data_IF_730973066550
#
_entry.id   IF_730973066550
#
_cell.length_a   1.000
_cell.length_b   1.000
_cell.length_c   1.000
_cell.angle_alpha   90.00
_cell.angle_beta   90.00
_cell.angle_gamma   90.00
#
_symmetry.space_group_name_H-M   'P 1'
#
loop_
_entity.id
_entity.type
_entity.pdbx_description
1 polymer ?
#
# COMPACT_ATOMS: atom_id res chain seq x y z
N UNK A 1 3.98 15.30 14.90
CA UNK A 1 3.02 15.03 15.79
C UNK A 1 1.94 16.06 15.71
N UNK A 2 2.21 16.58 15.39
CA UNK A 2 1.16 17.82 14.86
C UNK A 2 0.17 17.69 13.68
N UNK A 3 0.96 17.04 12.92
CA UNK A 3 0.07 16.84 11.55
C UNK A 3 -0.72 15.49 11.44
N UNK A 4 -0.18 14.45 12.46
CA UNK A 4 -1.32 13.72 12.26
C UNK A 4 -2.51 13.54 13.52
N UNK A 5 -2.15 14.80 14.38
CA UNK A 5 -3.24 14.85 15.25
C UNK A 5 -3.99 16.37 14.51
N UNK A 6 -3.64 17.19 13.32
CA UNK A 6 -4.55 17.96 12.54
C UNK A 6 -5.42 16.79 11.82
N UNK A 7 -4.73 15.40 11.02
CA UNK A 7 -5.69 14.52 10.26
C UNK A 7 -6.51 14.01 10.81
N UNK A 8 -6.65 14.17 11.93
CA UNK A 8 -7.44 13.32 13.12
C UNK A 8 -8.49 13.91 13.24
N UNK A 9 -8.52 15.36 13.70
CA UNK A 9 -9.33 16.37 13.62
C UNK A 9 -10.46 16.57 12.84
N UNK A 10 -9.28 16.89 11.11
CA UNK A 10 -9.78 16.68 9.81
C UNK A 10 -10.80 15.87 9.29
N UNK A 11 -10.56 14.41 9.56
CA UNK A 11 -11.19 13.40 9.27
C UNK A 11 -12.44 13.05 10.01
N UNK A 12 -12.40 13.49 11.31
CA UNK A 12 -13.65 13.59 12.57
C UNK A 12 -14.63 14.44 12.16
N UNK A 13 -14.22 15.73 11.58
CA UNK A 13 -15.19 16.54 11.13
C UNK A 13 -15.62 16.46 9.75
N UNK A 14 -15.30 15.89 9.09
CA UNK A 14 -15.61 15.41 8.11
C UNK A 14 -16.67 14.15 8.25
N UNK A 15 -16.20 13.13 9.29
CA UNK A 15 -17.27 12.06 9.99
C UNK A 15 -18.58 12.95 10.39
N UNK A 16 -18.67 13.71 10.54
CA UNK A 16 -19.31 14.94 11.68
C UNK A 16 -20.39 15.63 10.87
N UNK A 17 -19.82 15.76 9.35
CA UNK A 17 -20.82 16.35 8.77
C UNK A 17 -21.90 15.47 7.80
N UNK A 18 -21.29 14.00 7.59
CA UNK A 18 -22.62 13.10 6.83
C UNK A 18 -23.44 12.70 8.09
N UNK A 19 -23.27 13.07 9.17
CA UNK A 19 -24.25 12.98 10.61
C UNK A 19 -24.98 14.28 10.09
N UNK A 20 -24.77 15.20 9.92
CA UNK A 20 -25.56 16.53 9.88
C UNK A 20 -26.30 16.87 8.63
N UNK A 21 -25.78 16.56 7.83
CA UNK A 21 -25.93 16.66 6.22
C UNK A 21 -27.74 15.84 6.16
N UNK A 22 -28.72 16.72 5.18
CA UNK A 22 -29.81 15.34 5.07
C UNK A 22 -29.66 14.38 3.35
N UNK A 23 -30.34 13.99 2.93
CA UNK A 23 -30.54 13.07 1.93
C UNK A 23 -30.12 13.43 0.97
N UNK A 24 -30.61 14.92 0.54
CA UNK A 24 -30.44 15.31 -0.48
C UNK A 24 -28.36 16.02 -0.78
N UNK A 25 -27.64 15.82 -0.24
CA UNK A 25 -26.84 16.54 -0.42
C UNK A 25 -25.56 15.33 0.61
N UNK A 26 -26.20 14.22 0.73
CA UNK A 26 -24.95 12.92 1.31
C UNK A 26 -24.12 12.61 0.80
N UNK A 27 -24.63 12.30 -0.63
CA UNK A 27 -23.50 12.15 -1.62
C UNK A 27 -22.83 12.76 -1.89
N UNK A 28 -22.63 14.04 -2.15
CA UNK A 28 -21.79 14.93 -2.18
C UNK A 28 -20.91 15.03 -1.09
N UNK A 29 -21.21 15.29 0.04
CA UNK A 29 -20.33 15.07 1.35
C UNK A 29 -19.69 13.72 1.25
N UNK A 30 -20.32 12.78 1.22
CA UNK A 30 -19.62 11.08 1.16
C UNK A 30 -18.37 11.10 -0.26
N UNK A 31 -18.64 11.82 -1.24
CA UNK A 31 -17.79 12.11 -1.94
C UNK A 31 -16.02 12.68 -1.37
N UNK A 32 -16.60 13.83 -1.06
CA UNK A 32 -15.88 15.12 -0.48
C UNK A 32 -14.77 14.02 0.91
N UNK A 33 -15.98 13.22 1.58
CA UNK A 33 -14.95 12.47 2.54
C UNK A 33 -13.87 11.70 1.95
N UNK A 34 -14.61 10.81 0.68
CA UNK A 34 -13.40 9.34 0.03
C UNK A 34 -12.30 10.07 -0.71
N UNK A 35 -12.80 11.60 -1.38
CA UNK A 35 -11.66 12.38 -1.95
C UNK A 35 -10.12 12.57 -1.02
N UNK A 36 -10.72 13.39 0.54
CA UNK A 36 -9.95 13.74 1.02
C UNK A 36 -8.78 12.39 1.92
N UNK A 37 -10.17 11.44 1.84
CA UNK A 37 -8.93 10.24 2.16
C UNK A 37 -8.28 9.54 1.25
N UNK A 38 -8.66 9.57 -0.10
CA UNK A 38 -7.68 9.19 -1.40
C UNK A 38 -6.32 10.39 -1.45
N UNK A 39 -6.49 11.84 -1.69
CA UNK A 39 -5.57 12.63 -1.61
C UNK A 39 -4.53 12.54 -0.50
N UNK A 40 -4.95 12.56 0.78
CA UNK A 40 -4.22 12.81 1.63
C UNK A 40 -3.44 11.34 1.60
N UNK A 41 -1.98 11.25 1.92
CA UNK A 41 -1.04 10.28 1.40
C UNK A 41 -0.48 9.52 2.90
N UNK A 42 -1.44 9.47 4.16
CA UNK A 42 -1.42 9.01 5.24
C UNK A 42 -2.49 7.74 5.03
N UNK A 43 -3.51 8.43 5.18
CA UNK A 43 -4.91 7.52 4.69
C UNK A 43 -5.07 7.11 3.12
N UNK A 44 -4.46 7.58 2.45
CA UNK A 44 -4.19 6.86 1.10
C UNK A 44 -3.35 5.53 1.31
N UNK A 45 -2.82 5.24 1.97
CA UNK A 45 -1.54 4.23 2.32
C UNK A 45 -1.97 2.96 3.25
N UNK A 46 -2.73 3.65 3.87
CA UNK A 46 -3.47 3.10 5.04
C UNK A 46 -4.50 2.34 3.87
N UNK A 47 -5.70 3.14 3.16
CA UNK A 47 -6.83 2.36 2.37
C UNK A 47 -5.97 1.34 1.56
N UNK A 48 -4.80 1.82 1.04
CA UNK A 48 -4.15 0.79 -0.03
C UNK A 48 -4.23 -0.75 0.79
N UNK A 49 -3.18 -0.87 1.73
CA UNK A 49 -2.73 -1.49 2.46
C UNK A 49 -4.42 -2.26 2.93
N UNK A 50 -5.38 -1.86 3.13
CA UNK A 50 -6.39 -2.25 4.35
C UNK A 50 -7.50 -3.12 2.39
N UNK A 51 -7.15 -2.64 1.53
CA UNK A 51 -7.46 -3.01 0.27
C UNK A 51 -7.68 -4.28 -0.06
N UNK A 52 -5.56 -4.43 0.34
CA UNK A 52 -5.70 -6.11 -0.30
C UNK A 52 -4.87 -6.88 0.42
N UNK A 53 -5.39 -6.33 1.77
CA UNK A 53 -5.53 -7.63 2.81
C UNK A 53 -6.62 -8.72 2.42
N UNK A 54 -5.39 -10.04 3.62
CA UNK A 54 -6.34 -11.23 3.16
C UNK A 54 -7.57 -11.28 3.75
N UNK A 55 -7.78 -10.63 5.20
CA UNK A 55 -8.53 -10.31 6.09
C UNK A 55 -10.49 -10.77 5.87
N UNK A 56 -10.86 -10.67 4.85
CA UNK A 56 -12.13 -10.88 3.96
C UNK A 56 -11.92 -11.02 2.18
N UNK A 57 -12.34 -11.57 1.88
CA UNK A 57 -13.22 -11.83 0.36
C UNK A 57 -14.21 -10.71 0.30
N UNK A 58 -14.38 -9.32 0.06
CA UNK A 58 -15.57 -8.39 -0.30
C UNK A 58 -16.12 -9.49 -1.63
N UNK A 59 -15.96 -9.50 -2.40
CA UNK A 59 -16.91 -9.99 -3.39
C UNK A 59 -17.85 -11.24 -2.95
N UNK A 60 -17.17 -11.96 -2.38
CA UNK A 60 -17.68 -13.53 -1.36
C UNK A 60 -18.56 -12.83 -0.95
N UNK A 61 -18.02 -11.95 0.08
CA UNK A 61 -18.76 -11.78 1.50
C UNK A 61 -20.11 -10.65 1.20
N UNK A 62 -20.10 -10.04 0.07
CA UNK A 62 -21.01 -9.12 -0.59
C UNK A 62 -22.11 -10.22 -1.23
N UNK A 63 -22.14 -11.02 -1.96
CA UNK A 63 -22.86 -12.22 -2.32
C UNK A 63 -23.93 -12.64 -1.26
N UNK A 64 -23.05 -13.02 -0.44
CA UNK A 64 -23.42 -14.05 1.08
C UNK A 64 -24.69 -13.17 1.55
N UNK A 65 -23.93 -11.71 1.70
CA UNK A 65 -25.19 -10.86 2.20
C UNK A 65 -26.57 -10.27 1.66
N UNK A 66 -26.37 -10.91 0.13
CA UNK A 66 -27.17 -10.10 -0.35
C UNK A 66 -28.65 -11.37 -0.53
N UNK A 67 -28.28 -12.25 -0.17
CA UNK A 67 -29.56 -13.40 0.43
C UNK A 67 -29.72 -13.21 2.01
N UNK A 68 -29.11 -12.37 2.92
CA UNK A 68 -29.04 -12.85 4.14
C UNK A 68 -30.35 -11.43 4.75
N UNK A 69 -30.91 -11.80 5.61
CA UNK A 69 -32.06 -11.17 6.33
C UNK A 69 -31.71 -9.81 7.18
N UNK A 70 -30.27 -10.30 7.31
CA UNK A 70 -29.12 -9.00 8.44
C UNK A 70 -27.83 -8.97 8.03
N UNK A 71 -27.25 -8.49 7.86
CA UNK A 71 -25.57 -7.85 7.44
C UNK A 71 -25.00 -8.39 8.62
N UNK A 72 -24.09 -9.43 8.42
CA UNK A 72 -23.59 -9.71 9.26
C UNK A 72 -22.03 -9.05 8.64
N UNK A 73 -21.15 -8.36 9.60
CA UNK A 73 -19.60 -7.42 9.44
C UNK A 73 -18.77 -8.88 9.62
N UNK A 74 -17.63 -8.78 9.12
CA UNK A 74 -16.21 -9.78 9.35
C UNK A 74 -16.11 -9.83 11.15
N UNK A 75 -16.16 -10.76 11.63
CA UNK A 75 -15.54 -10.66 13.02
C UNK A 75 -14.31 -9.74 13.60
N UNK A 76 -12.87 -9.54 12.33
CA UNK A 76 -12.23 -8.71 12.69
C UNK A 76 -11.90 -7.65 12.54
N UNK A 77 -11.47 -6.87 13.24
CA UNK A 77 -12.18 -5.46 12.93
C UNK A 77 -11.59 -4.89 11.76
N UNK A 78 -9.76 -5.13 11.63
CA UNK A 78 -9.57 -5.26 9.67
C UNK A 78 -10.65 -5.49 8.93
N UNK A 79 -11.04 -6.68 9.09
CA UNK A 79 -12.76 -7.31 8.06
C UNK A 79 -13.04 -6.18 7.85
N UNK A 80 -13.94 -5.87 8.97
CA UNK A 80 -14.71 -4.87 9.19
C UNK A 80 -14.69 -3.57 8.20
N UNK A 81 -13.57 -3.31 8.65
CA UNK A 81 -13.19 -1.59 7.79
C UNK A 81 -12.70 -1.85 6.64
N UNK A 82 -11.95 -3.02 5.92
CA UNK A 82 -12.06 -3.58 4.64
C UNK A 82 -13.12 -3.38 3.57
N UNK A 83 -14.63 -4.57 4.17
CA UNK A 83 -16.12 -4.01 4.39
C UNK A 83 -16.44 -2.99 4.03
N UNK A 84 -16.72 -2.18 5.22
CA UNK A 84 -17.13 -0.82 4.88
C UNK A 84 -16.32 -0.02 3.65
N UNK A 85 -15.16 0.02 4.06
CA UNK A 85 -14.27 0.79 2.49
C UNK A 85 -14.70 0.15 1.74
N UNK A 86 -14.94 -0.64 0.85
CA UNK A 86 -15.09 -1.43 -0.41
C UNK A 86 -16.61 -1.37 -0.87
N UNK A 87 -17.40 -0.92 -0.06
CA UNK A 87 -18.60 -0.32 0.23
C UNK A 87 -19.35 0.93 -0.20
N UNK A 88 -18.60 1.78 0.50
CA UNK A 88 -17.81 3.48 -0.07
C UNK A 88 -17.20 3.43 -0.90
N UNK A 89 -16.65 2.50 -1.78
CA UNK A 89 -15.91 2.45 -3.25
C UNK A 89 -17.06 2.37 -3.99
N UNK A 90 -18.10 1.51 -3.82
CA UNK A 90 -18.76 1.09 -4.55
C UNK A 90 -20.04 2.58 -4.82
N UNK A 91 -19.87 2.90 -3.97
CA UNK A 91 -20.78 4.53 -3.50
C UNK A 91 -20.52 5.13 -4.17
N UNK A 92 -18.85 5.51 -4.42
CA UNK A 92 -17.89 6.19 -5.33
C UNK A 92 -18.37 6.38 -7.17
N UNK A 93 -18.32 5.12 -7.15
CA UNK A 93 -18.44 4.51 -8.66
C UNK A 93 -19.80 4.35 -8.83
N UNK A 94 -20.89 4.79 -8.41
CA UNK A 94 -22.09 4.43 -8.99
C UNK A 94 -22.23 5.79 -9.62
N UNK A 95 -22.84 6.16 -11.17
CA UNK A 95 -23.18 6.82 -11.90
C UNK A 95 -24.71 7.14 -11.16
N UNK A 96 -25.69 6.50 -10.75
CA UNK A 96 -27.05 6.70 -10.41
C UNK A 96 -27.20 7.50 -9.05
N UNK A 97 -25.70 7.63 -8.77
CA UNK A 97 -25.20 8.63 -7.12
C UNK A 97 -26.24 7.28 -6.09
N UNK A 98 -26.96 6.64 -5.63
CA UNK A 98 -27.93 6.38 -4.49
C UNK A 98 -27.25 5.07 -4.15
N UNK A 99 -26.43 4.12 -4.53
CA UNK A 99 -25.77 2.58 -3.97
C UNK A 99 -25.81 2.89 -2.36
N UNK A 100 -25.70 3.89 -1.73
CA UNK A 100 -25.58 3.84 -0.37
C UNK A 100 -27.41 3.66 0.57
N UNK A 101 -28.29 4.01 -0.91
CA UNK A 101 -29.63 3.25 -0.33
C UNK A 101 -29.61 1.99 -0.19
N UNK A 102 -29.39 1.59 -0.81
CA UNK A 102 -29.72 0.19 -1.23
C UNK A 102 -28.64 -0.48 0.26
N UNK A 103 -27.52 -0.37 0.59
CA UNK A 103 -26.71 -0.73 1.80
C UNK A 103 -27.81 -0.13 2.88
N UNK A 104 -28.26 0.98 3.19
CA UNK A 104 -29.10 2.04 3.79
C UNK A 104 -30.28 1.04 4.17
N UNK A 105 -30.84 0.31 3.39
CA UNK A 105 -32.01 -0.09 3.92
C UNK A 105 -31.34 -1.59 4.10
N UNK A 106 -30.18 -2.03 3.91
CA UNK A 106 -29.70 -3.53 4.55
C UNK A 106 -29.40 -3.35 5.42
N UNK A 107 -28.89 -1.93 6.70
CA UNK A 107 -28.79 -1.21 7.77
C UNK A 107 -29.69 -0.67 8.76
N UNK A 108 -30.67 -0.32 7.99
CA UNK A 108 -31.95 0.09 8.76
C UNK A 108 -33.13 -0.66 8.61
N UNK A 109 -34.11 -0.56 9.19
CA UNK A 109 -35.73 -0.47 9.39
C UNK A 109 -36.45 0.67 9.16
N UNK A 110 -35.60 1.94 8.88
CA UNK A 110 -36.20 3.30 8.90
C UNK A 110 -36.76 3.58 7.64
N UNK A 111 -37.84 4.18 7.25
CA UNK A 111 -38.51 4.47 5.72
C UNK A 111 -38.24 6.19 5.71
N UNK A 112 -37.50 6.96 6.42
CA UNK A 112 -37.40 8.11 6.53
C UNK A 112 -35.99 7.87 6.21
N UNK A 113 -35.50 8.85 5.20
CA UNK A 113 -34.26 8.98 4.08
C UNK A 113 -33.09 9.49 5.17
N UNK A 114 -33.62 10.28 6.10
CA UNK A 114 -32.57 11.01 7.08
C UNK A 114 -32.33 10.58 8.00
N UNK A 115 -33.22 9.22 8.18
CA UNK A 115 -32.69 8.45 9.96
C UNK A 115 -31.81 7.47 8.90
N UNK A 116 -32.43 6.57 7.66
CA UNK A 116 -31.71 5.42 7.30
C UNK A 116 -30.13 5.72 6.38
N UNK A 117 -29.68 7.30 6.70
CA UNK A 117 -28.57 7.55 6.35
C UNK A 117 -27.91 7.61 7.58
N UNK A 118 -28.39 8.12 8.89
CA UNK A 118 -27.51 7.85 10.17
C UNK A 118 -27.08 6.31 10.26
N UNK A 119 -27.94 5.61 10.46
CA UNK A 119 -27.70 4.03 10.53
C UNK A 119 -26.77 3.71 9.17
N UNK A 120 -26.97 4.22 8.05
CA UNK A 120 -25.91 3.84 6.80
C UNK A 120 -24.39 4.43 7.45
N UNK A 121 -24.32 5.81 8.20
CA UNK A 121 -23.17 6.37 8.24
C UNK A 121 -22.78 5.68 9.36
N UNK A 122 -23.52 5.58 10.63
CA UNK A 122 -22.94 4.37 12.04
C UNK A 122 -22.66 3.41 11.45
N UNK A 123 -23.48 2.41 10.52
CA UNK A 123 -22.96 1.06 10.17
C UNK A 123 -21.47 0.63 9.29
N UNK A 124 -21.35 2.04 8.43
CA UNK A 124 -20.40 1.83 7.76
C UNK A 124 -19.41 2.82 7.67
N UNK A 125 -19.47 3.74 7.89
CA UNK A 125 -18.39 5.36 7.89
C UNK A 125 -18.00 5.27 8.81
N UNK A 126 -18.49 5.31 10.27
CA UNK A 126 -18.06 4.99 11.23
C UNK A 126 -16.80 4.10 11.82
N UNK A 127 -16.97 3.07 11.69
CA UNK A 127 -16.43 1.90 11.39
C UNK A 127 -14.78 2.13 11.20
N UNK A 128 -15.21 2.41 10.14
CA UNK A 128 -14.10 2.80 8.63
C UNK A 128 -13.16 3.90 9.14
N UNK A 129 -13.87 5.30 9.99
CA UNK A 129 -13.29 5.96 10.23
C UNK A 129 -12.21 5.50 11.78
N UNK A 130 -13.21 4.91 12.88
CA UNK A 130 -12.23 4.72 13.93
C UNK A 130 -11.50 3.44 14.04
N UNK A 131 -11.19 2.75 12.54
CA UNK A 131 -10.00 1.93 12.33
C UNK A 131 -8.82 3.11 11.88
N UNK A 132 -9.07 3.82 10.94
CA UNK A 132 -8.42 5.03 10.65
C UNK A 132 -7.61 5.56 11.64
N UNK A 133 -8.58 6.31 12.75
CA UNK A 133 -8.23 7.13 14.03
C UNK A 133 -6.97 6.27 15.02
N UNK A 134 -7.00 4.85 15.02
CA UNK A 134 -6.66 4.11 15.77
C UNK A 134 -5.06 3.93 15.12
N UNK A 135 -5.02 3.63 13.76
CA UNK A 135 -4.02 3.11 12.91
C UNK A 135 -3.40 4.43 12.83
N UNK A 136 -3.68 5.50 12.65
CA UNK A 136 -3.29 6.97 13.18
C UNK A 136 -2.81 7.13 14.04
N UNK A 137 -3.29 6.71 15.36
CA UNK A 137 -2.17 6.97 16.38
C UNK A 137 -1.70 5.89 16.16
N UNK A 138 -1.66 5.07 16.06
CA UNK A 138 -0.26 3.85 16.08
C UNK A 138 1.18 4.29 15.37
N UNK A 139 0.54 5.19 14.43
CA UNK A 139 1.89 5.93 13.67
C UNK A 139 3.02 4.79 12.74
N UNK A 140 2.97 3.70 12.79
CA UNK A 140 3.67 2.82 11.91
C UNK A 140 3.12 2.22 10.70
N UNK A 141 2.25 3.34 9.83
CA UNK A 141 2.09 2.50 8.72
C UNK A 141 3.53 2.57 7.56
N UNK A 142 3.99 1.30 7.05
CA UNK A 142 5.61 1.24 6.44
C UNK A 142 5.33 2.01 5.14
N UNK A 143 3.84 1.48 4.14
CA UNK A 143 4.24 1.81 3.41
C UNK A 143 3.88 3.51 3.10
N UNK A 144 3.46 4.12 4.22
CA UNK A 144 3.73 5.84 4.05
C UNK A 144 4.63 6.10 4.22
N UNK A 145 5.53 5.69 5.31
CA UNK A 145 7.07 5.74 6.06
C UNK A 145 7.87 5.65 4.49
N UNK A 146 7.58 4.40 3.86
CA UNK A 146 8.89 4.10 2.47
C UNK A 146 7.93 5.90 1.72
N UNK A 147 7.08 6.08 1.53
CA UNK A 147 6.58 6.96 0.43
C UNK A 147 7.38 8.24 1.10
N UNK A 148 7.63 8.62 2.39
CA UNK A 148 7.96 9.64 3.36
C UNK A 148 9.28 9.87 2.97
N UNK A 149 10.35 8.63 2.79
CA UNK A 149 11.68 8.13 3.03
C UNK A 149 12.08 8.52 1.47
N UNK A 150 10.97 8.03 0.14
CA UNK A 150 11.30 8.41 -1.09
C UNK A 150 11.50 9.97 -1.47
N UNK A 151 10.08 10.40 -0.78
CA UNK A 151 10.58 11.75 -1.18
C UNK A 151 12.17 12.47 -0.50
N UNK A 152 12.11 12.67 1.00
CA UNK A 152 13.14 12.67 1.84
C UNK A 152 14.33 12.42 0.87
N UNK A 153 15.00 11.56 0.67
CA UNK A 153 15.47 10.78 -0.59
C UNK A 153 16.07 11.72 -1.84
N UNK A 154 14.70 11.56 -2.43
CA UNK A 154 14.63 12.11 -4.05
C UNK A 154 14.76 13.85 -3.52
N UNK A 155 14.53 14.55 -2.80
CA UNK A 155 14.18 16.05 -2.69
C UNK A 155 15.61 17.01 -2.14
N UNK A 156 16.01 16.08 -0.95
CA UNK A 156 17.20 16.49 0.30
C UNK A 156 18.02 15.95 0.11
N UNK A 157 17.93 14.56 -0.17
CA UNK A 157 19.13 13.60 0.55
C UNK A 157 19.51 12.94 -1.27
N UNK A 158 19.65 12.91 -2.12
CA UNK A 158 19.77 12.66 -3.22
C UNK A 158 21.39 12.65 -3.52
N UNK A 159 21.90 13.74 -3.53
CA UNK A 159 23.48 13.56 -3.61
C UNK A 159 24.34 12.91 -2.31
N UNK A 160 23.78 12.65 -1.03
CA UNK A 160 24.40 12.55 0.26
C UNK A 160 24.70 10.56 0.19
N UNK A 161 23.18 10.48 -0.54
CA UNK A 161 22.64 9.00 -0.53
C UNK A 161 23.52 8.10 -1.60
N UNK A 162 23.71 9.28 -2.87
CA UNK A 162 24.52 8.62 -3.96
C UNK A 162 25.78 8.77 -3.86
N UNK A 163 26.83 9.77 -2.90
CA UNK A 163 27.72 9.86 -2.48
C UNK A 163 28.17 8.39 -1.17
N UNK A 164 27.02 7.59 -0.30
CA UNK A 164 26.86 6.74 0.51
C UNK A 164 27.39 5.68 -0.59
N UNK A 165 26.59 5.40 -1.64
CA UNK A 165 27.08 4.42 -2.47
C UNK A 165 28.33 4.69 -3.44
N UNK A 166 28.63 5.46 -3.65
CA UNK A 166 29.74 5.44 -4.75
C UNK A 166 30.87 4.85 -3.85
N UNK A 167 31.10 5.40 -1.97
CA UNK A 167 31.90 5.53 -1.72
C UNK A 167 32.65 3.69 -1.51
N UNK A 168 31.82 2.93 -1.47
CA UNK A 168 31.83 1.45 -1.55
C UNK A 168 30.79 0.66 -2.20
N UNK A 169 30.70 0.69 -3.48
CA UNK A 169 29.56 -0.09 -3.54
C UNK A 169 29.34 -1.61 -3.27
N UNK A 170 30.10 -2.33 -2.82
CA UNK A 170 30.04 -3.47 -2.20
C UNK A 170 29.34 -3.99 -1.10
N UNK A 171 29.53 -2.78 -0.03
CA UNK A 171 28.52 -2.61 0.56
C UNK A 171 27.79 -1.22 0.77
N UNK A 172 27.36 -0.90 -0.24
CA UNK A 172 26.46 0.32 -0.36
C UNK A 172 24.62 -0.03 -0.33
N UNK A 173 24.57 -1.72 -0.76
CA UNK A 173 22.92 -1.91 -0.59
C UNK A 173 22.57 -1.77 0.45
N UNK A 174 23.38 -2.54 1.93
CA UNK A 174 23.32 -2.85 2.92
C UNK A 174 23.59 -1.81 3.82
N UNK A 175 24.56 -0.47 3.11
CA UNK A 175 24.52 1.09 3.67
C UNK A 175 23.21 1.85 3.69
N UNK A 176 22.93 2.01 2.13
CA UNK A 176 21.54 2.64 1.86
C UNK A 176 20.00 1.41 2.59
N UNK A 177 20.50 0.43 2.74
CA UNK A 177 18.94 -0.68 3.64
C UNK A 177 19.17 -0.08 4.93
N UNK A 178 20.17 0.10 5.56
CA UNK A 178 20.22 0.99 6.84
C UNK A 178 19.48 2.02 7.09
N UNK A 179 20.00 3.22 6.02
CA UNK A 179 19.21 4.58 6.06
C UNK A 179 17.73 4.30 5.74
N UNK A 180 17.13 3.39 5.13
CA UNK A 180 15.97 3.25 5.32
C UNK A 180 15.40 3.12 6.30
N UNK A 181 15.81 1.97 6.94
CA UNK A 181 15.32 0.98 8.15
C UNK A 181 15.63 2.13 9.24
N UNK A 182 16.54 2.84 9.29
CA UNK A 182 16.84 3.85 10.56
C UNK A 182 15.64 5.03 10.42
N UNK A 183 14.88 5.10 8.80
CA UNK A 183 14.16 5.99 8.87
C UNK A 183 12.85 5.43 8.84
N UNK A 184 11.81 4.33 9.02
CA UNK A 184 10.92 3.64 9.25
C UNK A 184 11.30 3.24 11.00
N UNK A 185 12.13 3.21 11.60
CA UNK A 185 12.85 3.52 13.39
C UNK A 185 12.21 4.49 13.63
N UNK A 186 13.15 5.93 13.26
CA UNK A 186 12.27 7.24 13.13
C UNK A 186 10.90 7.49 13.53
N UNK A 187 10.48 6.58 12.18
CA UNK A 187 9.06 6.84 11.73
C UNK A 187 7.66 5.89 12.78
N UNK A 188 8.28 5.24 13.68
CA UNK A 188 7.19 4.13 14.50
C UNK A 188 7.16 2.85 14.10
N UNK A 189 8.11 2.99 13.43
CA UNK A 189 8.02 0.74 13.36
C UNK A 189 9.39 0.31 14.36
N UNK A 190 8.79 -0.42 15.15
CA UNK A 190 9.51 -0.97 16.60
C UNK A 190 10.85 -1.93 16.09
N UNK A 191 10.59 -2.52 14.75
CA UNK A 191 11.87 -3.68 14.58
C UNK A 191 11.76 -4.07 13.00
N UNK A 192 11.68 -2.59 12.33
CA UNK A 192 12.02 -2.39 11.55
C UNK A 192 13.57 -3.39 10.49
N UNK A 193 14.01 -4.18 11.55
CA UNK A 193 15.13 -4.82 11.77
C UNK A 193 14.90 -6.34 12.12
N UNK A 194 14.33 -7.03 11.04
CA UNK A 194 13.43 -8.28 11.36
C UNK A 194 14.15 -9.37 10.26
N UNK A 195 14.97 -10.17 11.30
CA UNK A 195 15.48 -11.34 10.45
C UNK A 195 15.13 -12.57 11.86
N UNK A 196 15.04 -13.68 11.35
CA UNK A 196 15.97 -15.01 11.53
C UNK A 196 16.23 -15.89 10.16
N UNK A 197 16.86 -16.48 9.98
CA UNK A 197 17.34 -17.20 8.83
C UNK A 197 16.03 -19.05 8.28
N UNK A 198 16.15 -18.90 7.27
CA UNK A 198 15.59 -19.39 6.53
C UNK A 198 16.33 -20.96 6.20
N UNK A 199 16.10 -22.14 6.19
CA UNK A 199 16.69 -23.09 5.91
C UNK A 199 17.59 -23.21 4.58
N UNK A 200 18.08 -22.07 3.75
CA UNK A 200 18.38 -21.87 2.70
C UNK A 200 19.40 -21.18 2.30
N UNK A 201 20.26 -20.79 3.39
CA UNK A 201 21.32 -19.81 3.24
C UNK A 201 21.69 -19.05 4.24
N UNK A 202 22.76 -18.30 4.99
CA UNK A 202 23.01 -17.47 5.55
C UNK A 202 22.43 -15.99 5.38
N UNK A 203 21.89 -16.06 6.49
CA UNK A 203 21.23 -14.23 7.02
C UNK A 203 21.56 -13.95 8.38
N UNK A 204 21.41 -12.86 8.46
CA UNK A 204 22.27 -12.02 10.06
C UNK A 204 21.01 -11.85 11.10
N UNK A 205 20.74 -12.55 11.96
CA UNK A 205 19.48 -12.52 13.02
C UNK A 205 19.39 -12.97 14.25
N UNK A 206 19.37 -11.81 15.18
CA UNK A 206 18.24 -12.22 16.11
C UNK A 206 17.69 -10.85 16.59
N UNK A 207 16.23 -10.83 16.88
CA UNK A 207 15.05 -10.63 18.09
C UNK A 207 14.13 -10.88 18.11
N UNK A 208 13.35 -11.93 19.29
CA UNK A 208 12.58 -12.35 19.29
C UNK A 208 10.95 -12.35 18.86
N UNK A 209 10.18 -13.96 18.92
CA UNK A 209 9.20 -14.24 18.78
C UNK A 209 8.15 -14.02 19.00
N UNK A 210 7.73 -12.42 19.66
CA UNK A 210 7.16 -12.21 20.07
C UNK A 210 5.82 -10.54 19.17
N UNK A 211 6.40 -10.22 18.20
CA UNK A 211 5.25 -9.52 17.10
C UNK A 211 4.45 -10.50 16.72
N UNK A 212 3.50 -9.82 16.18
CA UNK A 212 2.66 -11.02 16.27
C UNK A 212 2.32 -10.82 14.07
N UNK A 213 2.99 -9.41 13.76
CA UNK A 213 3.56 -9.16 12.36
C UNK A 213 4.81 -8.60 12.08
N UNK A 214 5.46 -9.83 11.26
CA UNK A 214 7.05 -9.29 10.78
C UNK A 214 6.95 -8.28 9.82
N UNK A 215 7.35 -7.02 9.38
CA UNK A 215 8.05 -6.46 8.32
C UNK A 215 8.47 -7.45 6.84
N UNK A 216 8.40 -7.47 6.00
CA UNK A 216 8.78 -8.33 4.75
C UNK A 216 9.20 -6.97 4.02
N UNK A 217 9.89 -6.46 3.77
CA UNK A 217 10.97 -5.49 3.39
C UNK A 217 11.85 -6.00 2.29
N UNK A 218 12.39 -6.03 1.18
CA UNK A 218 13.84 -6.04 0.69
C UNK A 218 14.05 -4.97 0.36
N UNK A 219 15.65 -4.42 0.13
CA UNK A 219 15.99 -3.50 -0.37
C UNK A 219 16.89 -3.48 -1.89
N UNK A 220 16.87 -3.07 -2.76
CA UNK A 220 17.94 -3.84 -3.72
C UNK A 220 18.50 -2.37 -4.26
N UNK A 221 20.06 -2.25 -5.22
CA UNK A 221 19.98 -1.25 -6.15
C UNK A 221 19.50 -1.35 -7.34
N UNK A 222 19.25 -0.60 -8.18
CA UNK A 222 19.42 -1.00 -9.64
C UNK A 222 20.74 0.64 -10.20
N UNK A 223 21.81 -0.26 -11.22
CA UNK A 223 22.59 0.46 -11.20
C UNK A 223 23.04 -0.88 -12.46
N UNK A 224 22.47 -1.05 -13.72
CA UNK A 224 22.97 -1.60 -14.68
C UNK A 224 24.41 -1.62 -15.15
N UNK A 225 25.40 -0.75 -15.06
CA UNK A 225 26.54 -0.39 -15.41
C UNK A 225 27.38 -1.15 -14.39
N UNK A 226 26.74 -1.16 -13.35
CA UNK A 226 27.99 -2.48 -12.24
C UNK A 226 26.93 -3.82 -12.39
N UNK A 227 26.50 -4.59 -13.14
CA UNK A 227 25.53 -5.52 -13.13
C UNK A 227 24.34 -5.70 -12.33
N UNK A 228 23.78 -4.33 -11.74
CA UNK A 228 22.86 -4.22 -10.56
C UNK A 228 21.78 -3.83 -11.87
N UNK A 229 21.04 -4.88 -12.62
CA UNK A 229 20.30 -4.54 -13.63
C UNK A 229 19.43 -5.41 -12.91
N UNK A 230 17.90 -5.55 -14.10
CA UNK A 230 16.69 -6.54 -14.17
C UNK A 230 16.87 -7.64 -13.43
N UNK A 231 18.03 -8.40 -13.18
CA UNK A 231 18.38 -9.80 -12.65
C UNK A 231 18.66 -9.12 -11.33
N UNK A 232 19.30 -8.56 -11.01
CA UNK A 232 18.97 -8.53 -9.60
C UNK A 232 17.46 -7.92 -8.82
N UNK A 233 17.07 -6.99 -10.15
CA UNK A 233 15.65 -6.88 -8.96
C UNK A 233 14.59 -8.05 -8.70
N UNK A 234 14.60 -8.75 -9.77
CA UNK A 234 14.35 -10.09 -9.95
C UNK A 234 14.82 -10.92 -8.38
N UNK A 235 15.97 -10.95 -8.09
CA UNK A 235 16.52 -11.81 -6.81
C UNK A 235 15.56 -11.36 -5.79
N UNK A 236 15.74 -9.86 -5.58
CA UNK A 236 15.09 -9.10 -4.50
C UNK A 236 13.67 -9.47 -4.23
N UNK A 237 13.22 -9.63 -5.64
CA UNK A 237 11.44 -10.02 -5.35
C UNK A 237 11.33 -10.84 -5.00
N UNK A 238 12.29 -11.87 -5.45
CA UNK A 238 11.92 -13.75 -4.91
C UNK A 238 12.35 -13.56 -3.41
N UNK A 239 13.16 -13.07 -3.19
CA UNK A 239 13.57 -12.71 -1.27
C UNK A 239 12.73 -12.11 -0.78
N UNK A 240 11.80 -11.16 -1.21
CA UNK A 240 10.83 -10.58 -0.73
C UNK A 240 9.51 -11.62 -0.73
N UNK A 241 9.14 -12.45 -1.77
CA UNK A 241 8.10 -13.71 -1.65
C UNK A 241 8.55 -14.44 -0.99
N UNK A 242 10.05 -14.97 -0.79
CA UNK A 242 9.98 -16.07 0.29
C UNK A 242 9.61 -15.43 1.67
N UNK A 243 10.08 -14.37 2.04
CA UNK A 243 9.55 -13.96 2.99
C UNK A 243 8.32 -13.78 3.83
N UNK A 244 7.56 -12.88 3.00
CA UNK A 244 6.31 -13.11 2.79
C UNK A 244 5.85 -14.76 3.17
N UNK A 245 5.88 -15.73 2.07
CA UNK A 245 5.74 -16.99 2.37
C UNK A 245 5.82 -17.61 4.27
N UNK A 246 7.97 -17.71 4.25
CA UNK A 246 7.99 -18.06 5.38
C UNK A 246 7.20 -17.53 6.63
N UNK A 247 6.83 -15.89 6.76
CA UNK A 247 6.09 -15.20 7.73
C UNK A 247 4.58 -15.54 7.56
N UNK A 248 3.86 -16.26 6.36
CA UNK A 248 2.84 -16.00 6.16
C UNK A 248 2.17 -14.23 5.85
N UNK A 249 2.85 -13.39 5.87
CA UNK A 249 2.28 -12.21 5.53
C UNK A 249 1.44 -12.33 4.15
N UNK A 250 0.60 -11.49 4.19
CA UNK A 250 0.10 -10.70 3.31
C UNK A 250 0.73 -9.56 2.53
N UNK A 251 1.46 -8.95 2.58
CA UNK A 251 1.61 -7.83 2.13
C UNK A 251 3.69 -7.62 1.77
N UNK A 252 3.87 -7.58 0.91
CA UNK A 252 5.75 -7.33 1.38
C UNK A 252 6.18 -5.74 0.35
N UNK A 253 7.10 -5.88 0.48
CA UNK A 253 8.25 -4.28 -0.24
C UNK A 253 9.38 -4.67 -0.65
N UNK A 254 9.63 -4.23 -1.99
CA UNK A 254 10.69 -4.25 -3.00
C UNK A 254 10.94 -2.98 -3.19
N UNK A 255 11.80 -2.42 -2.33
CA UNK A 255 12.24 -0.68 -2.56
C UNK A 255 13.56 -1.00 -3.39
N UNK A 256 13.40 -0.04 -4.55
CA UNK A 256 14.46 -0.01 -5.91
C UNK A 256 15.27 1.26 -5.64
N UNK A 257 16.37 1.64 -4.84
CA UNK A 257 17.09 2.73 -4.83
C UNK A 257 17.86 3.01 -6.36
N UNK A 258 17.33 3.65 -7.12
CA UNK A 258 18.19 3.84 -8.50
C UNK A 258 18.69 4.71 -8.42
N UNK A 259 20.82 3.80 -8.45
CA UNK A 259 21.57 4.48 -8.83
C UNK A 259 21.98 5.26 -10.35
N UNK A 260 21.14 4.78 -11.21
CA UNK A 260 21.50 5.00 -12.61
C UNK A 260 20.67 6.84 -13.20
N UNK A 261 22.14 7.08 -14.37
CA UNK A 261 21.14 8.12 -14.70
C UNK A 261 20.22 8.30 -15.91
N UNK A 262 18.92 6.78 -16.25
CA UNK A 262 18.02 6.45 -16.04
C UNK A 262 17.20 6.68 -15.71
N UNK A 263 15.60 6.86 -16.11
CA UNK A 263 14.85 6.74 -14.99
C UNK A 263 13.84 5.39 -15.16
N UNK A 264 13.57 5.46 -13.79
CA UNK A 264 13.30 3.71 -13.52
C UNK A 264 11.75 3.97 -13.41
N UNK A 265 10.92 3.20 -14.65
CA UNK A 265 9.53 3.19 -14.39
C UNK A 265 9.01 1.38 -13.98
N UNK A 266 8.21 1.60 -12.95
CA UNK A 266 7.63 0.09 -12.71
C UNK A 266 6.65 0.47 -13.52
N UNK A 267 6.11 -0.76 -14.20
CA UNK A 267 4.81 -1.05 -14.94
C UNK A 267 4.40 -2.70 -15.30
N UNK A 268 4.29 -3.02 -14.01
CA UNK A 268 3.71 -4.49 -13.83
C UNK A 268 2.36 -4.80 -15.01
N UNK A 269 1.14 -3.82 -15.01
CA UNK A 269 0.52 -4.18 -15.80
C UNK A 269 -0.46 -2.89 -16.39
N UNK A 270 -0.80 -2.58 -17.61
CA UNK A 270 -1.01 -1.88 -19.03
C UNK A 270 -2.23 -0.52 -17.44
N UNK A 271 -2.97 -1.07 -16.91
CA UNK A 271 -3.62 -0.08 -15.46
C UNK A 271 -2.74 -0.03 -14.61
N UNK A 272 -1.23 -0.08 -14.35
CA UNK A 272 -0.69 0.16 -12.95
C UNK A 272 -0.02 1.92 -12.94
N UNK A 273 -0.35 1.98 -14.43
CA UNK A 273 0.83 3.19 -14.97
C UNK A 273 0.28 4.27 -14.15
N UNK A 274 -1.23 4.79 -13.70
CA UNK A 274 -1.86 5.56 -12.77
C UNK A 274 -1.76 5.43 -11.10
N UNK A 275 -1.42 4.10 -10.41
CA UNK A 275 -1.30 3.77 -9.46
C UNK A 275 -0.08 3.72 -8.71
N UNK A 276 -0.19 4.72 -7.37
CA UNK A 276 1.37 4.53 -6.51
C UNK A 276 0.94 3.88 -5.60
N UNK A 277 1.39 3.34 -4.29
CA UNK A 277 2.99 2.77 -5.38
C UNK A 277 2.74 1.43 -6.24
N UNK A 278 3.43 1.33 -7.63
CA UNK A 278 3.49 0.07 -8.36
C UNK A 278 3.54 -0.92 -7.57
N UNK A 279 2.29 -2.10 -7.52
CA UNK A 279 2.18 -3.64 -7.28
C UNK A 279 2.14 -4.45 -8.17
N UNK A 280 2.38 -5.76 -7.86
CA UNK A 280 2.80 -7.08 -8.42
C UNK A 280 1.80 -8.27 -7.51
N UNK A 281 0.98 -8.17 -7.83
CA UNK A 281 0.21 -9.56 -7.16
C UNK A 281 0.64 -10.90 -7.40
N UNK A 282 1.38 -11.57 -6.46
CA UNK A 282 1.82 -13.32 -6.57
C UNK A 282 1.76 -13.81 -5.70
N UNK A 283 1.02 -15.14 -5.73
CA UNK A 283 0.82 -16.15 -5.16
C UNK A 283 -0.41 -15.86 -3.60
N UNK A 284 -1.71 -14.59 -4.30
CA UNK A 284 -2.63 -14.32 -3.69
C UNK A 284 -1.63 -13.24 -2.82
N UNK A 285 -0.75 -12.73 -3.08
CA UNK A 285 0.11 -11.51 -1.71
C UNK A 285 0.12 -10.53 -2.57
N UNK A 286 0.27 -9.37 -1.84
CA UNK A 286 0.42 -8.47 -2.98
C UNK A 286 2.07 -7.62 -2.18
N UNK A 287 3.13 -7.32 -3.80
CA UNK A 287 4.04 -6.76 -3.23
C UNK A 287 4.28 -5.37 -4.01
N UNK A 288 4.86 -4.14 -3.32
CA UNK A 288 4.59 -2.82 -3.48
C UNK A 288 6.18 -2.96 -3.63
N UNK A 289 6.14 -2.06 -5.33
CA UNK A 289 7.27 -1.52 -5.71
C UNK A 289 7.99 -0.07 -5.88
N UNK A 290 8.37 0.03 -4.78
CA UNK A 290 8.72 1.14 -4.29
C UNK A 290 10.23 1.60 -5.14
N UNK A 291 9.82 2.66 -6.39
CA UNK A 291 11.70 3.22 -6.78
C UNK A 291 11.92 4.13 -6.26
N UNK A 292 13.10 4.79 -6.41
CA UNK A 292 13.34 5.83 -5.31
C UNK A 292 15.13 6.47 -6.39
N UNK A 293 14.87 7.76 -6.83
CA UNK A 293 15.90 7.78 -7.46
C UNK A 293 16.74 8.88 -6.68
N UNK A 294 18.01 8.04 -6.47
CA UNK A 294 19.32 8.92 -5.69
C UNK A 294 20.62 9.51 -6.70
N UNK A 295 20.29 9.21 -7.82
CA UNK A 295 21.51 9.83 -8.91
C UNK A 295 21.20 11.24 -9.20
N UNK A 296 21.92 12.17 -8.70
CA UNK A 296 21.83 13.30 -8.71
C UNK A 296 21.69 13.65 -10.39
N UNK A 297 22.36 13.03 -11.05
CA UNK A 297 22.44 13.40 -12.58
C UNK A 297 21.17 12.42 -13.53
N UNK A 298 20.09 11.77 -13.04
CA UNK A 298 19.02 11.55 -13.36
C UNK A 298 18.66 12.42 -13.90
N UNK A 299 18.52 12.84 -15.28
CA UNK A 299 17.85 13.66 -16.25
C UNK A 299 16.29 14.12 -15.71
N UNK A 300 15.91 15.47 -15.61
CA UNK A 300 14.33 15.96 -15.00
C UNK A 300 13.52 15.22 -15.58
N UNK A 301 12.32 15.10 -15.41
CA UNK A 301 11.13 14.39 -16.55
C UNK A 301 11.11 15.78 -17.39
N UNK A 302 10.70 16.84 -17.62
CA UNK A 302 11.13 17.77 -18.88
C UNK A 302 11.92 17.66 -19.68
N UNK A 303 13.29 17.00 -19.51
CA UNK A 303 14.58 16.90 -20.41
C UNK A 303 14.39 15.45 -20.55
N UNK A 304 13.68 14.65 -19.88
CA UNK A 304 13.84 12.59 -20.13
C UNK A 304 13.53 12.69 -21.68
N UNK A 305 14.11 11.98 -22.77
CA UNK A 305 13.64 11.42 -23.65
C UNK A 305 13.32 10.04 -23.44
N UNK A 306 12.66 9.06 -24.52
CA UNK A 306 12.41 8.08 -24.17
C UNK A 306 13.22 6.79 -24.06
N UNK A 307 14.31 7.40 -24.80
CA UNK A 307 15.74 6.47 -24.82
C UNK A 307 16.06 6.68 -23.47
N UNK A 308 16.18 7.35 -22.34
CA UNK A 308 16.66 7.61 -21.10
C UNK A 308 15.45 6.91 -20.12
N UNK A 309 14.64 6.30 -20.55
CA UNK A 309 13.72 5.35 -19.58
C UNK A 309 13.96 4.09 -19.91
N UNK A 310 14.21 3.03 -17.89
CA UNK A 310 14.22 1.74 -18.32
C UNK A 310 12.95 1.31 -17.54
N UNK A 311 11.97 0.08 -18.50
CA UNK A 311 10.75 0.13 -18.04
C UNK A 311 10.95 -1.44 -17.67
N UNK A 312 10.69 -1.85 -16.33
CA UNK A 312 10.42 -2.83 -15.33
C UNK A 312 8.82 -3.78 -15.39
N UNK A 313 8.99 -4.78 -15.76
CA UNK A 313 7.64 -5.75 -15.94
C UNK A 313 7.57 -6.22 -15.33
N UNK A 314 6.48 -7.06 -14.92
CA UNK A 314 5.62 -8.11 -14.06
C UNK A 314 6.43 -9.10 -14.67
N UNK A 315 6.88 -9.37 -15.66
CA UNK A 315 7.66 -10.34 -16.45
C UNK A 315 9.56 -10.80 -16.29
N UNK A 316 9.99 -9.24 -15.78
CA UNK A 316 11.13 -9.29 -15.66
C UNK A 316 11.40 -9.44 -14.33
N UNK A 317 10.46 -9.67 -13.32
CA UNK A 317 10.46 -9.60 -11.90
C UNK A 317 10.17 -10.67 -11.27
N UNK A 318 8.68 -11.60 -11.94
CA UNK A 318 8.36 -12.72 -11.67
C UNK A 318 8.95 -14.20 -12.32
N UNK A 319 9.82 -13.58 -13.61
CA UNK A 319 10.30 -14.49 -14.35
C UNK A 319 8.95 -14.96 -15.53
N UNK A 320 9.66 -15.31 -16.60
CA UNK A 320 8.69 -15.86 -17.86
C UNK A 320 8.15 -17.02 -17.42
N UNK A 321 6.66 -17.18 -16.99
CA UNK A 321 5.68 -18.65 -16.43
C UNK A 321 6.15 -19.55 -18.15
N UNK A 322 7.33 -20.64 -18.25
CA UNK A 322 7.16 -21.63 -18.72
C UNK A 322 5.68 -21.83 -19.15
N UNK A 323 5.12 -21.96 -20.17
CA UNK A 323 4.13 -22.64 -20.48
C UNK A 323 4.24 -24.22 -21.00
N UNK A 324 3.72 -24.54 -20.00
CA UNK A 324 4.10 -26.53 -19.88
C UNK A 324 2.97 -26.99 -20.67
N UNK A 325 2.59 -26.70 -21.63
CA UNK A 325 1.55 -27.02 -22.40
C UNK A 325 1.90 -27.01 -24.13
N UNK A 326 2.68 -28.05 -24.22
CA UNK A 326 2.06 -29.87 -24.63
C UNK A 326 1.38 -29.92 -25.83
N UNK A 327 2.61 -30.19 -27.16
CA UNK A 327 2.61 -31.23 -27.83
C UNK A 327 1.72 -32.16 -27.59
N UNK A 328 0.39 -32.67 -28.34
CA UNK A 328 0.12 -33.75 -28.45
C UNK A 328 -0.35 -33.43 -29.76
N UNK A 329 -0.19 -34.26 -30.53
CA UNK A 329 -0.40 -34.35 -32.40
C UNK A 329 -1.83 -35.02 -32.28
#
# INVERSE_FOLDING_TARGET
MFYLRDLRVRLQERRNRLFKTGYRTYDAELRYMLQFLCDNPYTRSLLITLDVSTSVDFDQWAAEQTSAREVQFPESEEGRAKVCYRILRRCENNENGREWMRWGHAFSSETKFDLMLRDFTEAVVDPLVNFLHDQIDDGGNVLYLIERFKLKAEWFRRQELFSLYQANTSVGERSLDRELRASLFEGGVDYPFSQPSSPSGEADIVALLGSDDPLVLEVKIFDPERSKGKSNLRQGFHQVVSYANDYNESLGYLVILNCSDKRLVISPNEQSLQEFPPRVTHGGKTYFIVPIDINPDTVSASKDKPASRITISESDLVGEQVSSGGQQA
#
